data_IF_776484637551
#
_entry.id   IF_776484637551
#
_cell.length_a   1.000
_cell.length_b   1.000
_cell.length_c   1.000
_cell.angle_alpha   90.00
_cell.angle_beta   90.00
_cell.angle_gamma   90.00
#
_symmetry.space_group_name_H-M   'P 1'
#
loop_
_entity.id
_entity.type
_entity.pdbx_description
1 polymer ?
#
# COMPACT_ATOMS: atom_id res chain seq x y z
N UNK A 1 29.02 4.56 -4.76
CA UNK A 1 28.48 4.96 -3.08
C UNK A 1 27.06 5.38 -3.81
N UNK A 2 26.41 6.26 -5.05
CA UNK A 2 25.28 7.02 -5.04
C UNK A 2 24.52 6.14 -5.41
N UNK A 3 24.90 4.95 -6.52
CA UNK A 3 23.71 3.82 -7.08
C UNK A 3 22.80 2.98 -5.29
N UNK A 4 24.02 2.77 -4.70
CA UNK A 4 23.71 2.32 -3.21
C UNK A 4 22.90 2.83 -2.18
N UNK A 5 22.80 4.31 -2.34
CA UNK A 5 22.35 5.29 -1.79
C UNK A 5 20.36 5.28 -2.70
N UNK A 6 20.75 5.27 -3.73
CA UNK A 6 19.42 5.16 -4.65
C UNK A 6 18.46 4.11 -4.57
N UNK A 7 19.45 2.63 -4.16
CA UNK A 7 18.53 1.89 -4.20
C UNK A 7 17.74 1.72 -2.90
N UNK A 8 18.96 2.34 -1.86
CA UNK A 8 18.21 2.66 -0.32
C UNK A 8 17.02 3.03 -0.19
N UNK A 9 17.15 4.33 -0.84
CA UNK A 9 16.23 5.00 -0.69
C UNK A 9 14.82 4.86 -1.48
N UNK A 10 15.52 4.25 -2.52
CA UNK A 10 14.17 3.57 -3.44
C UNK A 10 13.09 2.50 -2.35
N UNK A 11 14.14 1.65 -2.22
CA UNK A 11 13.85 0.52 -0.77
C UNK A 11 12.65 1.56 0.16
N UNK A 12 12.99 2.41 1.14
CA UNK A 12 12.50 3.40 1.68
C UNK A 12 11.48 3.60 1.37
N UNK A 13 11.01 4.13 -0.04
CA UNK A 13 9.81 4.70 -0.62
C UNK A 13 8.58 3.39 -0.64
N UNK A 14 9.31 2.59 -1.10
CA UNK A 14 8.50 1.36 -1.53
C UNK A 14 7.96 0.67 0.13
N UNK A 15 8.81 0.91 0.74
CA UNK A 15 7.93 0.37 2.35
C UNK A 15 7.41 1.62 2.92
N UNK A 16 6.98 2.61 2.55
CA UNK A 16 6.59 3.84 2.82
C UNK A 16 5.21 3.87 2.20
N UNK A 17 5.10 3.52 0.71
CA UNK A 17 4.06 3.14 -0.18
C UNK A 17 2.90 1.98 0.79
N UNK A 18 3.86 0.41 0.84
CA UNK A 18 3.16 0.18 1.37
C UNK A 18 2.76 0.29 3.26
N UNK A 19 3.25 1.04 3.89
CA UNK A 19 2.89 0.74 5.32
C UNK A 19 1.65 2.01 5.28
N UNK A 20 1.78 3.30 4.38
CA UNK A 20 0.64 4.08 4.06
C UNK A 20 -0.66 3.34 3.26
N UNK A 21 -0.24 2.51 2.24
CA UNK A 21 -1.89 1.88 1.86
C UNK A 21 -1.75 0.52 2.91
N UNK A 22 -0.85 0.54 3.85
CA UNK A 22 -1.62 -0.42 5.00
C UNK A 22 -2.67 0.20 6.12
N UNK A 23 -2.48 1.08 6.27
CA UNK A 23 -3.01 2.23 7.33
C UNK A 23 -4.47 2.75 6.39
N UNK A 24 -4.43 3.32 4.64
CA UNK A 24 -4.88 3.62 4.22
C UNK A 24 -6.18 2.87 4.01
N UNK A 25 -6.26 1.49 3.62
CA UNK A 25 -7.00 -0.07 3.55
C UNK A 25 -7.43 0.04 4.86
N UNK A 26 -6.64 0.14 5.98
CA UNK A 26 -7.42 -0.02 7.29
C UNK A 26 -8.24 1.00 7.57
N UNK A 27 -8.46 2.21 7.73
CA UNK A 27 -9.19 2.62 7.68
C UNK A 27 -10.06 2.96 6.76
N UNK A 28 -9.96 3.24 6.10
CA UNK A 28 -11.07 3.34 4.55
C UNK A 28 -11.98 2.07 4.43
N UNK A 29 -11.49 0.62 5.51
CA UNK A 29 -12.34 -0.50 5.24
C UNK A 29 -12.99 -0.57 6.81
N UNK A 30 -12.57 0.54 7.91
CA UNK A 30 -13.10 0.10 8.89
C UNK A 30 -12.85 -1.14 9.69
N UNK A 31 -11.34 -1.34 9.18
CA UNK A 31 -10.76 -2.63 9.85
C UNK A 31 -11.17 -4.04 9.41
N UNK A 32 -11.94 -4.00 8.27
CA UNK A 32 -13.10 -5.37 7.66
C UNK A 32 -11.92 -5.70 6.63
N UNK A 33 -10.50 -4.99 6.22
CA UNK A 33 -10.06 -5.29 5.30
C UNK A 33 -8.33 -5.14 5.82
N UNK A 34 -7.48 -6.40 5.00
CA UNK A 34 -6.41 -6.55 6.22
C UNK A 34 -5.31 -6.59 4.83
N UNK A 35 -4.13 -5.77 5.24
CA UNK A 35 -2.91 -6.14 4.66
C UNK A 35 -1.93 -7.36 4.97
N UNK A 36 -1.58 -7.47 4.11
CA UNK A 36 -0.76 -8.80 4.50
C UNK A 36 0.73 -8.62 5.34
N UNK A 37 1.01 -9.39 6.01
CA UNK A 37 2.50 -9.15 6.69
C UNK A 37 3.61 -8.67 5.78
N UNK A 38 4.66 -7.93 6.39
CA UNK A 38 5.79 -7.54 5.34
C UNK A 38 6.66 -8.57 5.52
N UNK A 39 7.07 -9.81 6.43
CA UNK A 39 7.41 -11.11 5.67
C UNK A 39 6.68 -12.33 5.74
N UNK A 40 5.66 -11.44 5.33
CA UNK A 40 4.51 -12.81 4.88
C UNK A 40 4.79 -13.66 3.49
N UNK A 41 4.16 -14.58 3.06
CA UNK A 41 4.59 -14.72 1.83
C UNK A 41 3.08 -15.59 1.49
N UNK A 42 1.82 -14.93 2.27
CA UNK A 42 0.26 -15.11 2.29
C UNK A 42 -0.38 -14.92 0.76
N UNK A 43 0.38 -13.85 -0.19
CA UNK A 43 -0.37 -13.50 -1.03
C UNK A 43 0.48 -14.54 -2.19
N UNK A 44 1.62 -15.22 -1.70
CA UNK A 44 2.46 -16.24 -2.50
C UNK A 44 1.75 -17.63 -2.45
N UNK A 45 1.19 -18.09 -1.45
CA UNK A 45 0.39 -19.21 -0.82
C UNK A 45 -0.48 -19.14 -0.98
N UNK A 46 -1.77 -18.55 -0.79
CA UNK A 46 -3.28 -18.58 -1.14
C UNK A 46 -3.81 -17.47 -2.25
N UNK A 47 -2.97 -16.46 -2.37
CA UNK A 47 -3.59 -15.51 -3.65
C UNK A 47 -3.51 -16.22 -5.04
N UNK A 48 -4.25 -16.02 -5.71
CA UNK A 48 -3.46 -16.19 -7.87
C UNK A 48 -2.45 -15.32 -7.80
N UNK A 49 -1.47 -16.03 -8.75
CA UNK A 49 -0.32 -15.80 -8.94
C UNK A 49 -0.47 -14.05 -9.26
N UNK A 50 0.05 -12.91 -8.88
CA UNK A 50 -0.07 -11.44 -9.16
C UNK A 50 -1.66 -10.83 -8.88
N UNK A 51 -2.02 -11.14 -8.00
CA UNK A 51 -3.14 -10.63 -6.89
C UNK A 51 -2.54 -9.57 -6.12
N UNK A 52 -3.42 -8.80 -6.32
CA UNK A 52 -3.38 -7.32 -5.65
C UNK A 52 -4.39 -7.76 -4.01
N UNK A 53 -5.48 -8.68 -4.39
CA UNK A 53 -5.82 -8.85 -3.29
C UNK A 53 -6.33 -10.67 -3.36
N UNK A 54 -6.95 -10.91 -1.87
CA UNK A 54 -7.72 -12.06 -1.92
C UNK A 54 -8.33 -12.40 -1.28
N UNK A 55 -9.27 -13.29 -1.18
CA UNK A 55 -10.09 -13.23 0.50
C UNK A 55 -10.17 -14.70 1.20
N UNK A 56 -9.60 -15.03 2.45
CA UNK A 56 -8.81 -15.82 3.22
C UNK A 56 -9.55 -15.37 4.84
N UNK A 57 -10.42 -16.93 5.11
CA UNK A 57 -10.93 -16.75 6.63
C UNK A 57 -12.12 -15.65 6.59
N UNK A 58 -12.95 -15.72 4.99
CA UNK A 58 -13.66 -14.54 5.52
C UNK A 58 -13.47 -13.24 5.35
N UNK A 59 -12.52 -12.54 5.28
CA UNK A 59 -11.38 -11.53 5.19
C UNK A 59 -11.02 -11.18 3.80
N UNK A 60 -10.88 -9.89 3.37
CA UNK A 60 -10.15 -9.24 2.66
C UNK A 60 -9.00 -9.32 2.89
N UNK A 61 -7.68 -9.65 2.06
CA UNK A 61 -6.61 -9.59 2.23
C UNK A 61 -5.80 -9.05 1.36
N UNK A 62 -4.85 -7.81 1.26
CA UNK A 62 -4.15 -6.90 0.36
C UNK A 62 -3.00 -7.49 -0.02
N UNK A 63 -2.28 -8.01 -1.22
CA UNK A 63 -0.97 -8.44 -1.02
C UNK A 63 -0.09 -7.51 -1.00
N UNK A 64 1.57 -7.42 -0.71
CA UNK A 64 2.37 -6.36 -1.03
C UNK A 64 2.14 -5.28 -2.07
N UNK A 65 1.98 -6.13 -3.24
CA UNK A 65 1.50 -5.43 -4.25
C UNK A 65 0.63 -4.51 -4.33
N UNK A 66 -0.51 -5.00 -3.56
CA UNK A 66 -1.97 -4.29 -3.90
C UNK A 66 -2.06 -3.10 -2.88
N UNK A 67 -1.00 -2.85 -1.32
CA UNK A 67 -0.46 -2.49 -1.01
C UNK A 67 0.41 -1.36 -1.39
N UNK A 68 1.06 -1.47 -2.33
CA UNK A 68 1.94 -0.43 -2.83
C UNK A 68 1.07 0.20 -3.81
N UNK A 69 0.10 0.09 -4.48
CA UNK A 69 -0.72 0.58 -5.44
C UNK A 69 -1.93 1.68 -4.40
N UNK A 70 -2.16 0.57 -3.60
CA UNK A 70 -2.93 1.21 -2.01
C UNK A 70 -2.33 2.84 -1.18
N UNK A 71 -1.27 3.11 -1.31
CA UNK A 71 -0.05 3.82 -0.68
C UNK A 71 -0.20 4.62 -1.87
N UNK A 72 0.28 4.31 -3.01
CA UNK A 72 -0.01 5.25 -4.23
C UNK A 72 -0.99 6.07 -4.69
N UNK A 73 -2.08 5.46 -4.55
CA UNK A 73 -3.99 6.00 -4.44
C UNK A 73 -3.51 7.13 -3.39
N UNK A 74 -3.53 6.63 -2.16
CA UNK A 74 -3.00 7.87 -0.92
C UNK A 74 -2.42 8.85 -1.37
N UNK A 75 -1.26 8.86 -2.18
CA UNK A 75 -0.48 9.87 -2.53
C UNK A 75 -1.22 10.79 -3.72
N UNK A 76 -1.91 10.35 -4.50
CA UNK A 76 -2.31 10.85 -5.34
C UNK A 76 -3.48 12.05 -4.88
N UNK A 77 -4.77 10.99 -4.30
CA UNK A 77 -5.38 11.56 -3.41
C UNK A 77 -5.20 12.95 -2.13
N UNK A 78 -4.12 12.98 -1.32
CA UNK A 78 -3.66 13.78 -1.14
C UNK A 78 -3.32 15.01 -1.62
N UNK A 79 -2.34 15.05 -2.58
CA UNK A 79 -2.17 15.95 -3.88
C UNK A 79 -3.19 16.73 -3.85
N UNK A 80 -4.09 15.76 -4.79
CA UNK A 80 -5.08 16.82 -5.19
C UNK A 80 -6.00 17.06 -4.36
N UNK A 81 -6.26 16.42 -2.68
CA UNK A 81 -6.99 17.41 -1.85
C UNK A 81 -6.15 18.76 -1.64
N UNK A 82 -4.49 18.61 -1.17
CA UNK A 82 -4.20 19.42 -1.03
C UNK A 82 -4.25 20.95 -2.38
N UNK A 83 -4.01 20.77 -3.85
CA UNK A 83 -4.02 21.59 -4.75
C UNK A 83 -5.46 22.01 -4.50
N UNK A 84 -6.68 20.95 -4.73
CA UNK A 84 -7.80 21.66 -4.18
C UNK A 84 -8.17 23.01 -3.27
N UNK A 85 -7.69 22.62 -1.82
CA UNK A 85 -7.41 23.39 -0.46
C UNK A 85 -6.30 24.92 -1.19
N UNK A 86 -5.83 24.81 -1.43
CA UNK A 86 -4.99 25.71 -2.50
C UNK A 86 -4.98 26.55 -3.26
N UNK A 87 -6.41 26.04 -4.35
CA UNK A 87 -7.12 27.22 -4.78
C UNK A 87 -8.31 27.59 -4.30
N UNK A 88 -8.64 27.54 -3.47
CA UNK A 88 -9.80 28.14 -1.96
C UNK A 88 -9.38 29.14 -1.08
N UNK A 89 -7.64 29.40 -1.43
CA UNK A 89 -6.98 30.39 -0.47
C UNK A 89 -6.24 31.66 -0.83
#
# INVERSE_FOLDING_TARGET
>A
MLEALAMLLWCAVELALVLTGKLFVSTLSLGRWRGESLGGSEGRMHGPAGALSFKRDGQRVLTSSGLLFAGLAFYVLLGLAAAGVASLA
#
